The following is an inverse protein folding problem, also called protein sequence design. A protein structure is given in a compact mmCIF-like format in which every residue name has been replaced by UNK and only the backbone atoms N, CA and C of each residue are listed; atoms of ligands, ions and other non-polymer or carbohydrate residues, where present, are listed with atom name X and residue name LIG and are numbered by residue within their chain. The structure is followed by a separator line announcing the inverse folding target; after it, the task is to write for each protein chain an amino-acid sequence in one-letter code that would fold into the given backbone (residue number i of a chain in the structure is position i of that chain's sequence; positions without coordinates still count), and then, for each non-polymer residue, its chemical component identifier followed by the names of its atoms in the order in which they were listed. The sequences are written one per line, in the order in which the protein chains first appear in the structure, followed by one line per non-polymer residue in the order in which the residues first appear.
data_IF_036635765470
#
_entry.id   IF_036635765470
#
_cell.length_a   1.000
_cell.length_b   1.000
_cell.length_c   1.000
_cell.angle_alpha   90.00
_cell.angle_beta   90.00
_cell.angle_gamma   90.00
#
_symmetry.space_group_name_H-M   'P 1'
#
loop_
_entity.id
_entity.type
_entity.pdbx_description
1 polymer ?
#
# COMPACT_ATOMS: atom_id res chain seq x y z
N UNK A 1 3.66 -34.48 -9.88
CA UNK A 1 3.72 -33.32 -8.96
C UNK A 1 3.28 -32.44 -9.70
N UNK A 2 2.69 -31.53 -8.80
CA UNK A 2 2.07 -30.33 -9.67
C UNK A 2 3.38 -29.44 -8.69
N UNK A 3 3.70 -28.47 -9.75
CA UNK A 3 4.57 -27.27 -9.36
C UNK A 3 3.78 -26.50 -8.39
N UNK A 4 3.79 -26.60 -7.71
CA UNK A 4 3.74 -25.41 -6.72
C UNK A 4 4.09 -23.79 -6.93
N UNK A 5 3.03 -23.04 -7.43
CA UNK A 5 3.55 -22.05 -8.79
C UNK A 5 3.06 -21.01 -7.82
N UNK A 6 4.95 -20.28 -7.26
CA UNK A 6 4.81 -19.11 -6.11
C UNK A 6 3.37 -18.11 -6.28
N UNK A 7 2.87 -17.71 -5.24
CA UNK A 7 1.65 -16.77 -5.46
C UNK A 7 2.20 -15.42 -5.12
N UNK A 8 2.20 -15.19 -6.08
CA UNK A 8 3.12 -13.61 -5.92
C UNK A 8 1.62 -12.43 -5.81
N UNK A 9 1.46 -11.35 -5.29
CA UNK A 9 0.71 -10.05 -4.87
C UNK A 9 1.61 -9.02 -4.74
N UNK A 10 0.76 -7.94 -5.11
CA UNK A 10 0.97 -6.39 -5.90
C UNK A 10 -0.04 -6.05 -4.26
N UNK A 11 0.67 -4.96 -3.75
CA UNK A 11 -0.34 -4.33 -2.76
C UNK A 11 0.64 -2.53 -3.53
N UNK A 12 -0.05 -1.79 -4.28
CA UNK A 12 -0.12 -0.34 -4.42
C UNK A 12 -0.54 0.70 -3.97
N UNK A 13 0.30 1.68 -3.88
CA UNK A 13 -0.97 2.38 -2.99
C UNK A 13 0.40 4.03 -3.76
N UNK A 14 -0.11 4.70 -2.92
CA UNK A 14 0.61 6.05 -2.90
C UNK A 14 1.45 6.13 -1.54
N UNK A 15 1.47 5.68 -0.43
CA UNK A 15 1.83 5.60 0.83
C UNK A 15 2.15 6.61 1.17
N UNK A 16 1.65 8.16 1.44
CA UNK A 16 2.51 9.57 1.59
C UNK A 16 1.31 9.58 2.76
N UNK A 17 2.19 9.41 4.38
CA UNK A 17 2.90 8.42 4.12
C UNK A 17 1.96 7.00 4.60
N UNK A 18 2.90 6.13 4.87
CA UNK A 18 2.32 4.88 5.27
C UNK A 18 1.57 4.94 6.34
N UNK A 19 0.78 4.03 6.42
CA UNK A 19 -0.21 4.11 7.83
C UNK A 19 0.04 2.75 8.78
N UNK A 20 -0.82 2.78 10.49
CA UNK A 20 -0.67 1.01 10.88
C UNK A 20 -1.97 0.37 9.55
N UNK A 21 -2.51 1.05 9.27
CA UNK A 21 -4.28 0.67 8.28
C UNK A 21 -3.65 0.05 7.19
N UNK A 22 -2.35 1.05 6.65
CA UNK A 22 -1.43 0.14 5.40
C UNK A 22 -1.15 -1.41 5.86
N UNK A 23 0.02 -1.22 6.79
CA UNK A 23 0.59 -2.45 7.21
C UNK A 23 -0.01 -3.46 7.76
N UNK A 24 -1.02 -3.12 8.29
CA UNK A 24 -2.18 -4.06 8.34
C UNK A 24 -2.77 -4.83 7.11
N UNK A 25 -3.02 -4.41 6.30
CA UNK A 25 -3.70 -5.08 4.50
C UNK A 25 -2.29 -5.42 4.23
N UNK A 26 -0.99 -5.18 4.58
CA UNK A 26 0.15 -5.30 3.66
C UNK A 26 0.29 -7.30 4.75
N UNK A 27 0.38 -7.09 6.27
CA UNK A 27 0.78 -8.28 6.75
C UNK A 27 -0.16 -9.28 6.50
N UNK A 28 -1.60 -8.61 5.96
CA UNK A 28 -2.80 -10.40 5.92
C UNK A 28 -2.61 -10.54 4.89
N UNK A 29 -1.62 -9.81 3.45
CA UNK A 29 -1.38 -10.24 2.39
C UNK A 29 -0.42 -11.16 2.38
N UNK A 30 0.46 -10.70 3.33
CA UNK A 30 1.92 -11.47 3.47
C UNK A 30 1.36 -13.28 4.27
N UNK A 31 0.59 -13.14 4.61
CA UNK A 31 -0.04 -14.42 5.19
C UNK A 31 -0.83 -14.84 4.29
N UNK A 32 -1.37 -14.73 3.55
CA UNK A 32 -1.98 -15.47 1.91
C UNK A 32 -0.95 -15.18 0.79
N UNK A 33 -0.53 -14.77 0.78
CA UNK A 33 0.51 -14.99 -0.54
C UNK A 33 1.98 -15.27 -0.13
N UNK A 34 2.06 -16.16 -1.01
CA UNK A 34 3.88 -16.35 -0.94
C UNK A 34 5.16 -15.40 -0.88
N UNK A 35 4.70 -14.19 -1.60
CA UNK A 35 5.34 -13.01 -1.81
C UNK A 35 4.71 -11.61 -2.13
N UNK A 36 5.02 -10.72 -1.56
CA UNK A 36 4.12 -9.82 -1.48
C UNK A 36 5.08 -8.40 -1.82
N UNK A 37 5.06 -7.89 -3.19
CA UNK A 37 5.56 -6.68 -3.65
C UNK A 37 4.44 -5.38 -3.14
N UNK A 38 5.05 -4.79 -2.19
CA UNK A 38 4.53 -3.59 -1.76
C UNK A 38 4.87 -2.29 -3.07
N UNK A 39 4.21 -1.38 -3.65
CA UNK A 39 4.70 -0.39 -4.70
C UNK A 39 3.88 0.86 -4.33
N UNK A 40 4.95 1.40 -4.31
CA UNK A 40 5.04 3.16 -4.58
C UNK A 40 4.40 3.28 -5.92
N UNK A 41 3.22 3.71 -5.88
CA UNK A 41 2.96 3.88 -7.59
C UNK A 41 2.48 5.37 -7.34
N UNK A 42 2.56 6.50 -8.49
CA UNK A 42 2.48 7.88 -8.81
C UNK A 42 0.83 7.91 -8.91
N UNK A 43 0.33 8.80 -8.16
CA UNK A 43 -1.06 9.08 -8.24
C UNK A 43 -1.28 10.39 -9.20
N UNK A 44 -1.20 10.92 -10.24
CA UNK A 44 -1.40 11.77 -11.04
C UNK A 44 -2.29 13.23 -10.97
N UNK A 45 -4.10 12.49 -9.75
CA UNK A 45 -4.68 13.35 -9.59
C UNK A 45 -4.37 13.59 -7.91
N UNK A 46 -3.72 12.99 -7.46
CA UNK A 46 -2.80 13.82 -5.95
C UNK A 46 -1.91 15.04 -6.41
N UNK A 47 -2.06 16.20 -5.36
CA UNK A 47 -1.28 17.24 -5.33
C UNK A 47 -0.12 17.04 -4.69
N UNK A 48 1.19 17.61 -5.00
CA UNK A 48 2.48 17.41 -4.06
C UNK A 48 2.47 16.58 -3.44
N UNK A 49 3.02 15.83 -3.63
CA UNK A 49 3.04 14.67 -2.41
C UNK A 49 3.84 15.27 -1.04
N UNK A 50 3.90 14.44 0.06
CA UNK A 50 4.52 15.39 1.25
C UNK A 50 5.76 14.64 1.18
N UNK A 51 6.17 13.37 0.98
CA UNK A 51 7.83 12.65 0.83
C UNK A 51 7.67 12.26 -0.79
N UNK A 52 9.11 12.26 -0.70
CA UNK A 52 9.43 11.89 -2.32
C UNK A 52 9.16 10.42 -2.19
N UNK A 53 9.32 9.44 -3.42
CA UNK A 53 9.01 8.32 -3.87
C UNK A 53 10.09 7.07 -2.81
N UNK A 54 10.92 7.91 -3.04
CA UNK A 54 12.59 7.24 -2.17
C UNK A 54 11.92 6.75 -0.82
N UNK A 55 12.05 8.21 -0.14
CA UNK A 55 11.48 8.25 1.18
C UNK A 55 10.00 7.53 1.30
N UNK A 56 9.34 7.66 0.83
CA UNK A 56 8.13 6.71 0.81
C UNK A 56 8.41 5.32 0.91
N UNK A 57 9.81 4.90 -0.30
CA UNK A 57 9.49 3.16 0.16
C UNK A 57 10.65 3.04 1.34
N UNK A 58 11.49 4.39 1.68
CA UNK A 58 12.16 3.72 2.45
C UNK A 58 11.19 3.39 4.35
N UNK A 59 10.59 4.83 4.30
CA UNK A 59 9.62 4.83 5.51
C UNK A 59 8.89 3.51 5.26
N UNK A 60 7.97 2.59 4.65
CA UNK A 60 7.63 1.07 4.21
C UNK A 60 8.44 0.46 4.73
N UNK A 61 9.85 0.45 4.19
CA UNK A 61 10.71 -0.72 4.79
C UNK A 61 10.78 -0.50 6.55
N UNK A 62 11.21 0.35 6.73
CA UNK A 62 11.61 0.61 8.13
C UNK A 62 9.95 0.40 9.30
N UNK A 63 9.20 0.83 8.43
CA UNK A 63 7.61 0.68 9.26
C UNK A 63 7.29 -1.42 9.49
N UNK A 64 7.77 -2.04 8.26
CA UNK A 64 7.74 -3.22 8.16
C UNK A 64 8.76 -3.66 9.16
N UNK A 65 9.77 -3.48 9.37
CA UNK A 65 10.46 -4.22 10.48
C UNK A 65 10.21 -3.54 11.86
N UNK A 66 10.03 -2.29 11.82
CA UNK A 66 9.56 -1.98 13.10
C UNK A 66 7.59 -2.93 13.60
N UNK A 67 7.48 -3.06 12.63
CA UNK A 67 5.92 -4.26 13.21
C UNK A 67 6.32 -5.39 13.33
N UNK A 68 7.16 -6.24 12.61
CA UNK A 68 7.91 -6.95 12.47
C UNK A 68 6.75 -8.16 11.41
N UNK A 69 6.49 -7.65 10.33
CA UNK A 69 5.12 -8.01 9.43
C UNK A 69 6.26 -9.40 8.70
N UNK A 70 5.93 -11.11 9.15
CA UNK A 70 6.20 -11.88 8.26
C UNK A 70 6.18 -11.97 6.79
N UNK A 71 7.08 -13.17 6.57
CA UNK A 71 6.97 -13.41 5.02
C UNK A 71 8.08 -12.87 4.13
N UNK A 72 7.62 -13.04 3.43
CA UNK A 72 8.57 -12.39 1.84
C UNK A 72 7.94 -10.80 1.41
N UNK A 73 7.90 -9.55 1.91
CA UNK A 73 7.59 -8.67 1.14
C UNK A 73 9.01 -7.91 0.89
N UNK A 74 8.69 -7.69 -0.68
CA UNK A 74 9.72 -6.76 -1.29
C UNK A 74 9.15 -5.01 -1.87
N UNK A 75 9.73 -4.48 -1.36
CA UNK A 75 9.06 -2.69 -1.81
C UNK A 75 9.72 -2.22 -2.39
N UNK A 76 9.66 -1.42 -3.22
CA UNK A 76 9.73 -0.62 -4.51
C UNK A 76 8.73 0.50 -4.79
N UNK A 77 9.56 0.89 -6.30
CA UNK A 77 8.45 2.21 -6.81
C UNK A 77 7.91 2.02 -8.32
N UNK A 78 7.55 2.26 -8.70
CA UNK A 78 6.61 2.28 -10.22
C UNK A 78 6.43 3.57 -10.85
N UNK A 79 7.28 4.13 -11.51
CA UNK A 79 6.96 5.29 -12.44
C UNK A 79 6.44 4.94 -13.98
N UNK A 80 7.17 3.21 -14.52
CA UNK A 80 7.35 3.56 -15.84
C UNK A 80 5.45 2.91 -16.38
N UNK A 81 4.84 3.60 -16.55
CA UNK A 81 3.67 3.14 -17.37
C UNK A 81 2.29 2.36 -16.64
N UNK A 82 1.81 1.12 -16.92
CA UNK A 82 0.75 0.73 -16.35
C UNK A 82 1.34 -0.40 -15.28
N UNK A 83 0.31 -0.14 -14.28
CA UNK A 83 0.13 -0.72 -12.77
C UNK A 83 0.57 -2.32 -13.27
N UNK A 84 -0.03 -3.02 -14.58
CA UNK A 84 -0.27 -4.20 -14.98
C UNK A 84 0.91 -4.70 -15.70
N UNK A 85 1.48 -3.74 -16.41
CA UNK A 85 3.19 -4.36 -16.86
C UNK A 85 3.96 -4.57 -15.86
N UNK A 86 4.10 -3.82 -14.30
CA UNK A 86 4.64 -3.86 -13.18
C UNK A 86 4.41 -5.67 -13.19
N UNK A 87 3.32 -5.83 -12.75
CA UNK A 87 2.22 -7.38 -12.67
C UNK A 87 3.09 -8.47 -13.73
N UNK A 88 2.79 -7.67 -15.05
CA UNK A 88 3.40 -9.14 -16.01
C UNK A 88 5.35 -9.27 -15.94
N UNK A 89 5.86 -8.41 -15.40
CA UNK A 89 7.21 -8.06 -15.47
C UNK A 89 7.65 -9.64 -14.13
N UNK A 90 6.85 -9.54 -13.08
CA UNK A 90 7.13 -10.34 -12.17
C UNK A 90 6.24 -11.43 -11.97
N UNK A 91 5.46 -11.60 -12.62
CA UNK A 91 4.50 -12.94 -13.23
C UNK A 91 3.40 -12.67 -12.56
N UNK A 92 2.77 -11.86 -11.56
CA UNK A 92 1.99 -11.63 -10.98
C UNK A 92 0.66 -11.86 -11.53
N UNK A 93 -0.26 -12.03 -10.82
CA UNK A 93 -1.57 -11.80 -11.47
C UNK A 93 -2.88 -11.01 -10.20
N UNK A 94 -2.09 -10.98 -9.36
CA UNK A 94 -2.84 -10.33 -8.00
C UNK A 94 -2.34 -9.04 -7.64
N UNK A 95 -3.56 -8.40 -7.44
CA UNK A 95 -3.65 -6.86 -6.81
C UNK A 95 -4.26 -7.20 -5.40
N UNK A 96 -3.48 -6.52 -4.44
CA UNK A 96 -4.43 -6.57 -3.36
C UNK A 96 -4.61 -4.80 -3.13
N UNK A 97 -5.98 -4.74 -2.53
CA UNK A 97 -6.34 -2.98 -2.22
C UNK A 97 -7.19 -3.30 -0.67
N UNK A 98 -6.78 -2.47 0.46
CA UNK A 98 -7.25 -2.23 1.08
C UNK A 98 -8.62 -1.40 0.67
N UNK A 99 -9.92 -1.63 1.32
CA UNK A 99 -11.05 -0.92 1.60
C UNK A 99 -11.45 -0.82 2.19
N UNK A 100 -11.99 0.09 3.02
CA UNK A 100 -12.43 0.59 4.36
C UNK A 100 -13.87 0.39 4.39
N UNK A 101 -14.34 0.88 3.21
CA UNK A 101 -15.97 1.54 3.07
C UNK A 101 -16.62 0.94 1.83
N UNK A 102 -18.02 1.22 1.42
CA UNK A 102 -18.43 0.93 0.07
C UNK A 102 -18.00 2.04 -0.61
N UNK A 103 -17.50 3.09 -0.95
CA UNK A 103 -17.41 3.89 -1.68
C UNK A 103 -15.48 3.94 -2.23
N UNK A 104 -14.72 3.17 -1.24
CA UNK A 104 -13.42 2.89 -1.79
C UNK A 104 -13.82 1.79 -2.70
N UNK A 105 -14.90 0.80 -2.34
CA UNK A 105 -15.00 -0.59 -3.22
C UNK A 105 -15.39 0.30 -4.46
N UNK A 106 -16.33 1.15 -4.37
CA UNK A 106 -17.08 1.68 -5.91
C UNK A 106 -16.25 2.56 -6.35
N UNK A 107 -14.96 3.18 -5.92
CA UNK A 107 -13.96 3.85 -6.78
C UNK A 107 -12.98 2.86 -7.23
N UNK A 108 -12.91 1.90 -6.43
CA UNK A 108 -11.43 0.75 -6.59
C UNK A 108 -12.28 -0.05 -8.14
N UNK A 109 -13.31 -0.24 -8.20
CA UNK A 109 -13.54 -1.14 -8.87
C UNK A 109 -13.87 -0.86 -10.57
N UNK A 110 -13.66 0.25 -11.10
CA UNK A 110 -13.88 0.48 -12.81
C UNK A 110 -12.11 0.11 -12.63
N UNK A 111 -11.07 0.29 -12.01
CA UNK A 111 -9.87 -0.35 -12.20
C UNK A 111 -9.03 -1.42 -12.32
N UNK A 112 -10.27 -2.26 -10.85
CA UNK A 112 -10.13 -3.71 -10.88
C UNK A 112 -10.46 -4.01 -12.00
N UNK A 113 -11.36 -3.73 -13.01
CA UNK A 113 -12.54 -4.33 -14.29
C UNK A 113 -11.22 -4.55 -15.62
N UNK A 114 -11.04 -2.96 -15.93
CA UNK A 114 -9.84 -2.66 -16.66
C UNK A 114 -8.58 -3.25 -16.20
N UNK A 115 -7.92 -3.49 -14.83
CA UNK A 115 -7.31 -4.10 -15.14
C UNK A 115 -6.63 -6.02 -15.56
N UNK A 116 -8.05 -6.49 -15.46
CA UNK A 116 -8.87 -7.90 -15.87
C UNK A 116 -8.73 -7.59 -17.69
N UNK A 117 -9.10 -7.07 -17.59
CA UNK A 117 -9.38 -6.66 -19.15
C UNK A 117 -8.10 -6.41 -20.02
N UNK A 118 -6.95 -5.72 -19.40
CA UNK A 118 -5.68 -5.42 -19.81
C UNK A 118 -4.80 -6.07 -19.71
N UNK A 119 -4.69 -7.31 -18.68
CA UNK A 119 -3.47 -8.29 -18.49
C UNK A 119 -4.15 -9.64 -17.95
N UNK A 120 -5.22 -9.64 -17.69
CA UNK A 120 -5.94 -10.64 -16.54
C UNK A 120 -5.25 -10.87 -15.34
N UNK A 121 -5.44 -9.56 -14.51
CA UNK A 121 -4.68 -9.21 -13.33
C UNK A 121 -6.13 -9.08 -12.71
N UNK A 122 -6.59 -9.56 -11.43
CA UNK A 122 -7.17 -9.93 -10.01
C UNK A 122 -7.33 -8.75 -9.26
N UNK A 123 -8.34 -8.35 -9.14
CA UNK A 123 -7.85 -7.38 -7.76
C UNK A 123 -9.02 -8.02 -6.65
N UNK A 124 -8.20 -8.17 -5.59
CA UNK A 124 -8.08 -8.60 -4.08
C UNK A 124 -8.96 -7.68 -3.14
N UNK A 125 -9.52 -7.16 -2.45
CA UNK A 125 -10.15 -6.68 -1.47
C UNK A 125 -9.89 -7.46 0.08
N UNK A 126 -8.99 -6.34 0.58
CA UNK A 126 -8.96 -6.58 2.23
C UNK A 126 -9.34 -5.54 2.96
N UNK A 127 -10.32 -6.05 4.16
CA UNK A 127 -11.11 -4.68 4.36
C UNK A 127 -9.89 -5.18 5.97
N UNK A 128 -9.42 -3.29 6.34
CA UNK A 128 -8.13 -3.42 7.31
C UNK A 128 -9.11 -4.08 8.57
N UNK A 129 -8.47 -3.75 9.96
CA UNK A 129 -9.02 -3.93 11.34
C UNK A 129 -10.02 -2.53 11.17
N UNK A 130 -10.87 -2.67 11.93
CA UNK A 130 -12.00 -1.79 12.30
C UNK A 130 -11.62 -0.61 13.26
N UNK A 131 -10.87 -1.11 13.91
CA UNK A 131 -10.13 0.20 15.12
C UNK A 131 -9.13 0.83 13.61
N UNK A 132 -8.73 1.00 12.44
CA UNK A 132 -7.75 1.46 11.80
C UNK A 132 -9.02 2.00 10.50
N UNK A 133 -9.97 1.62 10.21
CA UNK A 133 -10.68 2.04 9.30
C UNK A 133 -10.72 3.45 8.58
N UNK A 134 -10.63 4.41 9.97
CA UNK A 134 -11.13 5.81 9.92
C UNK A 134 -9.87 6.30 8.93
N UNK A 135 -8.59 5.76 9.18
CA UNK A 135 -7.22 6.14 9.07
C UNK A 135 -6.50 6.70 7.62
N UNK A 136 -6.58 7.70 7.04
CA UNK A 136 -6.37 7.93 5.55
C UNK A 136 -4.73 8.78 5.91
N UNK A 137 -3.57 8.55 4.98
CA UNK A 137 -2.76 9.24 4.65
C UNK A 137 -2.94 11.07 4.43
N UNK A 138 -4.61 11.55 3.73
CA UNK A 138 -5.07 12.47 3.77
C UNK A 138 -4.90 13.43 4.97
N UNK A 139 -5.86 12.46 6.24
CA UNK A 139 -6.09 12.86 7.39
C UNK A 139 -4.79 12.75 8.21
N UNK A 140 -3.89 11.99 8.44
CA UNK A 140 -2.47 11.90 8.92
C UNK A 140 -1.78 13.31 8.47
N UNK A 141 -1.68 13.33 6.88
CA UNK A 141 -1.21 14.91 6.95
C UNK A 141 -1.65 16.04 7.74
N UNK A 142 -3.16 16.46 7.78
CA UNK A 142 -3.92 17.27 7.82
C UNK A 142 -3.73 17.38 9.20
N UNK A 143 -3.86 16.30 9.77
CA UNK A 143 -4.06 16.33 11.51
C UNK A 143 -2.38 16.81 11.87
N UNK A 144 -1.65 16.47 11.19
CA UNK A 144 -0.21 16.42 11.63
C UNK A 144 0.29 17.65 11.47
N UNK A 145 0.01 18.55 9.94
CA UNK A 145 0.07 19.73 9.48
C UNK A 145 -0.40 20.99 10.49
N UNK A 146 -1.41 19.93 11.27
CA UNK A 146 -2.07 21.65 12.40
C UNK A 146 -1.22 21.38 13.36
N UNK A 147 -0.40 20.39 14.08
CA UNK A 147 0.40 19.81 15.13
C UNK A 147 -0.62 19.13 16.30
N UNK A 148 -1.73 18.32 15.37
CA UNK A 148 -2.25 17.10 15.91
C UNK A 148 -0.91 15.69 16.44
N UNK A 149 -1.73 14.90 17.44
CA UNK A 149 -0.52 14.13 17.73
C UNK A 149 -1.12 13.17 16.79
N UNK A 150 -0.37 12.11 15.82
CA UNK A 150 -0.48 10.91 14.99
C UNK A 150 -0.10 9.64 15.28
N UNK A 151 0.54 9.95 16.22
CA UNK A 151 1.65 8.65 16.78
C UNK A 151 0.59 7.29 17.13
N UNK A 152 -0.75 7.38 17.37
CA UNK A 152 -1.43 6.19 17.48
C UNK A 152 -1.97 5.52 16.35
N UNK A 153 -1.46 6.19 15.03
CA UNK A 153 -2.21 5.67 13.29
C UNK A 153 -0.83 5.27 12.73
N UNK A 154 0.74 6.21 13.39
CA UNK A 154 0.94 5.57 12.59
C UNK A 154 2.89 4.99 12.88
N UNK A 155 3.51 4.10 12.25
CA UNK A 155 4.50 3.71 12.79
C UNK A 155 5.74 4.99 13.82
N UNK A 156 6.19 4.44 14.42
CA UNK A 156 7.24 5.51 15.14
C UNK A 156 8.37 6.42 13.75
N UNK A 157 8.82 5.54 13.46
CA UNK A 157 9.43 5.93 12.23
C UNK A 157 9.29 6.96 10.93
N UNK A 158 7.64 6.77 10.84
CA UNK A 158 6.84 7.80 10.18
C UNK A 158 6.71 8.81 10.83
N UNK A 159 5.80 8.59 12.53
CA UNK A 159 5.54 9.64 13.16
C UNK A 159 6.94 10.87 13.75
N UNK A 160 8.15 10.47 13.65
CA UNK A 160 9.30 11.06 13.75
C UNK A 160 9.51 11.77 12.25
N UNK A 161 9.63 10.72 11.11
CA UNK A 161 9.46 11.74 9.95
C UNK A 161 8.23 12.93 9.35
N UNK A 162 7.56 12.89 10.21
CA UNK A 162 6.64 14.03 9.96
C UNK A 162 6.80 15.30 11.16
N UNK A 163 7.12 14.98 11.85
CA UNK A 163 7.70 15.55 12.74
C UNK A 163 8.78 16.59 12.67
N UNK A 164 9.59 16.09 12.06
CA UNK A 164 11.04 16.79 11.19
C UNK A 164 10.70 17.85 10.36
N UNK A 165 9.42 17.64 9.56
CA UNK A 165 9.11 18.66 8.81
C UNK A 165 8.08 20.17 8.68
N UNK A 166 7.92 19.88 10.36
CA UNK A 166 7.32 20.97 11.15
C UNK A 166 8.35 21.65 11.91
#
# INVERSE_FOLDING_TARGET
MVACMTKIAVVPGSFDPVTLGHLDVIARAAELFDEVHVLVVHNPDKKAALFDAGDRVRLIQESLTEVGVPGTVVVGEWTAGLLVDYCRQIGSKILVKGVRSGEDVAYETPMAIMNRHLAGVETVFLLPDAARAHVSSSLIRQVSGLGGDVTPYVPQVVARALAARH
#
